data_IF_368711419945
#
_entry.id   IF_368711419945
#
_cell.length_a   1.000
_cell.length_b   1.000
_cell.length_c   1.000
_cell.angle_alpha   90.00
_cell.angle_beta   90.00
_cell.angle_gamma   90.00
#
_symmetry.space_group_name_H-M   'P 1'
#
loop_
_entity.id
_entity.type
_entity.pdbx_description
1 polymer ?
#
# COMPACT_ATOMS: atom_id res chain seq x y z
N UNK A 1 2.65 -18.46 -21.26
CA UNK A 1 2.79 -17.16 -21.36
C UNK A 1 3.92 -16.46 -20.41
N UNK A 2 3.25 -15.98 -20.01
CA UNK A 2 3.55 -15.50 -18.41
C UNK A 2 4.90 -16.10 -17.86
N UNK A 3 4.54 -17.70 -17.53
CA UNK A 3 5.30 -18.40 -16.90
C UNK A 3 6.39 -18.73 -17.74
N UNK A 4 6.67 -18.50 -18.84
CA UNK A 4 7.49 -18.91 -19.45
C UNK A 4 8.92 -17.96 -20.24
N UNK A 5 8.48 -16.63 -19.35
CA UNK A 5 9.21 -15.32 -19.63
C UNK A 5 8.82 -14.57 -18.12
N UNK A 6 9.55 -15.28 -16.74
CA UNK A 6 9.62 -14.35 -15.75
C UNK A 6 10.27 -13.25 -15.61
N UNK A 7 9.58 -11.93 -15.99
CA UNK A 7 10.41 -10.76 -15.53
C UNK A 7 10.15 -10.39 -13.95
N UNK A 8 9.73 -11.14 -13.06
CA UNK A 8 9.64 -11.17 -11.89
C UNK A 8 9.03 -12.75 -11.33
N UNK A 9 9.66 -12.92 -9.62
CA UNK A 9 9.71 -14.14 -8.74
C UNK A 9 8.94 -13.44 -7.91
N UNK A 10 8.43 -12.38 -7.66
CA UNK A 10 7.23 -12.11 -6.60
C UNK A 10 6.34 -11.96 -7.25
N UNK A 11 5.21 -11.48 -6.10
CA UNK A 11 4.02 -11.15 -6.61
C UNK A 11 3.86 -10.68 -5.34
N UNK A 12 2.44 -9.10 -5.46
CA UNK A 12 1.92 -8.66 -4.46
C UNK A 12 0.49 -9.27 -4.13
N UNK A 13 -0.25 -9.82 -3.19
CA UNK A 13 -1.23 -10.49 -2.88
C UNK A 13 -1.88 -9.41 -2.02
N UNK A 14 -3.09 -9.35 -2.42
CA UNK A 14 -3.84 -8.32 -1.88
C UNK A 14 -5.00 -8.66 -1.26
N UNK A 15 -5.52 -8.64 -0.38
CA UNK A 15 -6.72 -8.96 0.50
C UNK A 15 -7.49 -7.95 0.99
N UNK A 16 -8.92 -8.14 1.25
CA UNK A 16 -9.18 -7.19 2.55
C UNK A 16 -9.55 -7.68 4.09
N UNK A 17 -8.93 -6.87 5.05
CA UNK A 17 -9.45 -7.44 6.64
C UNK A 17 -10.41 -7.85 6.25
N UNK A 18 -11.69 -7.59 6.13
CA UNK A 18 -12.71 -8.51 6.45
C UNK A 18 -13.26 -9.79 6.08
N UNK A 19 -12.46 -9.80 5.11
CA UNK A 19 -12.46 -11.50 4.32
C UNK A 19 -11.69 -12.24 5.28
N UNK A 20 -10.48 -11.79 5.38
CA UNK A 20 -9.56 -12.33 6.68
C UNK A 20 -10.40 -12.71 8.00
N UNK A 21 -11.00 -12.10 8.40
CA UNK A 21 -11.09 -12.13 9.95
C UNK A 21 -12.71 -11.23 9.57
N UNK A 22 -13.82 -12.39 9.04
CA UNK A 22 -15.34 -11.92 9.08
C UNK A 22 -16.15 -12.01 10.85
N UNK A 23 -15.42 -12.18 11.34
CA UNK A 23 -16.12 -11.61 13.17
C UNK A 23 -15.18 -11.82 13.62
N UNK A 24 -15.14 -11.50 15.12
CA UNK A 24 -13.39 -10.97 15.67
C UNK A 24 -13.36 -12.29 16.00
N UNK A 25 -11.78 -12.05 16.47
CA UNK A 25 -11.23 -13.43 16.66
C UNK A 25 -11.36 -14.57 15.66
N UNK A 26 -12.53 -14.83 15.18
CA UNK A 26 -12.57 -16.01 13.57
C UNK A 26 -11.49 -15.81 12.52
N UNK A 27 -10.44 -16.39 12.41
CA UNK A 27 -9.83 -15.88 11.27
C UNK A 27 -10.02 -17.42 10.00
N UNK A 28 -10.53 -17.09 8.61
CA UNK A 28 -10.55 -17.87 8.05
C UNK A 28 -9.38 -17.72 6.76
N UNK A 29 -8.32 -17.94 7.36
CA UNK A 29 -6.74 -18.30 7.11
C UNK A 29 -6.92 -19.64 5.88
N UNK A 30 -7.58 -20.10 5.64
CA UNK A 30 -7.87 -21.35 4.95
C UNK A 30 -8.59 -21.00 3.83
N UNK A 31 -9.06 -20.05 3.28
CA UNK A 31 -10.20 -19.33 2.70
C UNK A 31 -10.07 -20.32 1.08
N UNK A 32 -10.20 -21.10 0.18
CA UNK A 32 -10.09 -21.55 -0.83
C UNK A 32 -9.94 -20.45 -1.79
N UNK A 33 -10.47 -19.02 -1.47
CA UNK A 33 -10.66 -17.97 -2.58
C UNK A 33 -9.57 -17.24 -2.68
N UNK A 34 -8.46 -16.99 -1.53
CA UNK A 34 -7.68 -15.93 -1.25
C UNK A 34 -6.47 -16.76 -1.26
N UNK A 35 -6.34 -17.86 0.08
CA UNK A 35 -5.77 -18.71 0.61
C UNK A 35 -4.90 -19.63 -0.60
N UNK A 36 -5.66 -20.29 -1.07
CA UNK A 36 -5.78 -21.13 -2.38
C UNK A 36 -5.03 -20.32 -3.26
N UNK A 37 -5.41 -18.89 -3.62
CA UNK A 37 -4.89 -18.59 -4.86
C UNK A 37 -3.54 -17.95 -4.56
N UNK A 38 -3.16 -17.57 -3.33
CA UNK A 38 -1.87 -17.54 -2.89
C UNK A 38 -1.31 -18.39 -2.92
N UNK A 39 -1.34 -19.74 -2.47
CA UNK A 39 -0.87 -20.97 -1.99
C UNK A 39 -0.42 -21.33 -4.12
N UNK A 40 -1.57 -20.57 -4.96
CA UNK A 40 -0.83 -21.62 -6.12
C UNK A 40 0.14 -21.07 -7.03
N UNK A 41 0.53 -19.70 -6.39
CA UNK A 41 1.37 -18.91 -7.09
C UNK A 41 2.56 -19.19 -6.03
N UNK A 42 2.68 -19.64 -4.94
CA UNK A 42 3.74 -20.16 -4.21
C UNK A 42 4.22 -21.77 -4.74
N UNK A 43 3.39 -22.34 -5.03
CA UNK A 43 3.36 -23.70 -5.73
C UNK A 43 3.75 -23.95 -7.18
N UNK A 44 3.83 -22.91 -7.62
CA UNK A 44 4.47 -22.20 -8.94
C UNK A 44 5.87 -21.61 -9.09
N UNK A 45 6.14 -21.39 -7.70
CA UNK A 45 7.98 -21.20 -7.40
C UNK A 45 7.73 -19.78 -7.18
N UNK A 46 6.53 -18.80 -6.84
CA UNK A 46 6.83 -17.30 -6.58
C UNK A 46 7.05 -17.23 -4.63
N UNK A 47 7.57 -16.32 -4.82
CA UNK A 47 7.75 -15.50 -3.25
C UNK A 47 6.39 -14.55 -3.67
N UNK A 48 5.97 -14.24 -2.04
CA UNK A 48 4.81 -13.41 -2.30
C UNK A 48 5.08 -11.94 -1.46
N UNK A 49 5.00 -11.21 -1.02
CA UNK A 49 4.56 -9.85 -0.77
C UNK A 49 3.28 -9.63 -0.54
N UNK A 50 2.82 -9.75 0.72
CA UNK A 50 1.47 -10.09 1.68
C UNK A 50 0.88 -9.07 1.87
N UNK A 51 -0.29 -7.99 1.79
CA UNK A 51 -0.63 -7.16 1.68
C UNK A 51 -2.30 -7.26 2.37
N UNK A 52 -2.45 -6.77 4.30
CA UNK A 52 -4.01 -6.98 3.63
C UNK A 52 -4.20 -5.90 4.23
N UNK A 53 -5.82 -5.22 3.91
CA UNK A 53 -6.01 -3.76 3.62
C UNK A 53 -7.11 -3.64 4.92
N UNK A 54 -6.69 -2.60 5.84
CA UNK A 54 -7.95 -2.21 6.55
C UNK A 54 -8.98 -0.89 5.91
N UNK A 55 -8.74 -1.05 4.41
CA UNK A 55 -9.62 -0.19 3.90
C UNK A 55 -9.19 -0.18 2.24
N UNK A 56 -10.42 -0.67 1.46
CA UNK A 56 -10.06 -0.74 0.02
C UNK A 56 -9.53 -1.36 -0.88
N UNK A 57 -9.83 -2.70 -1.04
CA UNK A 57 -9.51 -3.82 -1.32
C UNK A 57 -10.10 -3.61 -3.27
N UNK A 58 -9.45 -3.91 -4.52
CA UNK A 58 -9.67 -3.70 -5.68
C UNK A 58 -10.08 -5.43 -5.71
N UNK A 59 -10.53 -5.76 -6.65
CA UNK A 59 -11.16 -7.08 -7.60
C UNK A 59 -12.26 -7.67 -6.99
N UNK A 60 -11.82 -9.25 -6.82
CA UNK A 60 -12.53 -10.28 -6.22
C UNK A 60 -13.06 -9.93 -4.95
N UNK A 61 -12.13 -9.56 -4.29
CA UNK A 61 -12.45 -9.10 -2.77
C UNK A 61 -13.43 -7.96 -2.57
N UNK A 62 -13.96 -7.54 -3.39
CA UNK A 62 -14.56 -5.98 -3.02
C UNK A 62 -15.58 -6.10 -1.79
N UNK A 63 -14.43 -6.23 -0.61
CA UNK A 63 -15.13 -5.44 0.69
C UNK A 63 -14.77 -4.17 1.17
N UNK A 64 -15.32 -3.73 2.18
CA UNK A 64 -14.60 -1.88 2.30
C UNK A 64 -13.51 -2.07 3.38
N UNK A 65 -13.02 -3.25 3.30
CA UNK A 65 -11.52 -3.35 4.04
C UNK A 65 -11.89 -3.86 5.58
N UNK A 66 -11.95 -2.79 6.63
CA UNK A 66 -12.73 -2.69 8.00
C UNK A 66 -13.76 -3.82 7.95
N UNK A 67 -13.76 -4.84 9.18
CA UNK A 67 -15.10 -5.69 9.24
C UNK A 67 -15.78 -4.99 9.69
N UNK A 68 -17.43 -5.05 9.70
CA UNK A 68 -18.51 -4.33 10.40
C UNK A 68 -18.73 -4.62 11.76
N UNK A 69 -17.43 -5.52 12.56
CA UNK A 69 -17.74 -5.76 13.64
C UNK A 69 -16.80 -4.55 14.77
N UNK A 70 -15.88 -3.97 13.74
CA UNK A 70 -15.00 -3.11 14.15
C UNK A 70 -15.86 -2.11 14.18
N UNK A 71 -17.00 -1.34 13.44
CA UNK A 71 -17.41 -0.66 13.43
C UNK A 71 -18.72 -0.48 14.82
N UNK A 72 -19.26 -1.90 15.13
CA UNK A 72 -20.57 -2.59 16.18
C UNK A 72 -19.83 -2.32 17.62
N UNK A 73 -18.54 -2.55 17.11
CA UNK A 73 -17.84 -2.33 18.52
C UNK A 73 -17.16 -1.22 18.97
N UNK A 74 -17.69 -0.09 18.51
CA UNK A 74 -17.86 1.34 18.54
C UNK A 74 -16.78 2.27 17.99
N UNK A 75 -15.75 1.85 16.86
CA UNK A 75 -14.90 2.46 16.29
C UNK A 75 -15.75 3.30 14.79
N UNK A 76 -15.10 4.70 15.50
CA UNK A 76 -15.78 5.96 14.51
C UNK A 76 -15.19 5.60 13.17
N UNK A 77 -16.21 6.29 12.56
CA UNK A 77 -16.03 6.25 11.17
C UNK A 77 -17.02 7.30 10.29
N UNK A 78 -16.55 7.68 8.87
CA UNK A 78 -17.38 8.47 7.90
C UNK A 78 -17.45 7.32 6.33
N UNK A 79 -19.18 7.99 6.31
CA UNK A 79 -19.51 7.11 5.38
C UNK A 79 -19.27 7.70 4.27
N UNK A 80 -19.09 7.53 3.13
CA UNK A 80 -18.78 8.13 1.38
C UNK A 80 -19.98 7.80 0.70
N UNK A 81 -20.35 8.52 -0.10
CA UNK A 81 -21.62 8.28 -1.17
C UNK A 81 -20.43 7.29 -1.91
N UNK A 82 -21.22 6.17 -2.67
CA UNK A 82 -19.99 5.61 -3.20
C UNK A 82 -20.04 6.15 -4.83
N UNK A 83 -19.27 5.81 -5.62
CA UNK A 83 -19.24 6.11 -6.89
C UNK A 83 -20.66 5.81 -7.86
N UNK A 84 -20.93 6.50 -8.49
CA UNK A 84 -21.94 6.73 -9.44
C UNK A 84 -22.87 5.52 -9.46
N UNK A 85 -21.73 4.08 -9.42
CA UNK A 85 -22.38 3.01 -9.93
C UNK A 85 -21.92 1.88 -8.93
N UNK A 86 -21.10 2.78 -7.51
CA UNK A 86 -20.89 1.47 -6.50
C UNK A 86 -21.53 1.93 -5.35
N UNK A 87 -21.42 0.78 -4.77
CA UNK A 87 -22.26 1.18 -3.09
C UNK A 87 -21.17 2.16 -2.40
N UNK A 88 -22.25 3.06 -1.31
CA UNK A 88 -21.58 3.37 -0.18
C UNK A 88 -20.25 2.66 0.75
N UNK A 89 -19.54 3.86 0.23
CA UNK A 89 -17.95 3.51 1.71
C UNK A 89 -17.83 3.71 2.72
N UNK A 90 -17.63 2.94 3.69
CA UNK A 90 -17.08 3.24 5.01
C UNK A 90 -15.96 2.91 5.65
N UNK A 91 -15.21 4.34 5.86
CA UNK A 91 -13.80 4.70 5.91
C UNK A 91 -13.75 4.60 7.50
N UNK A 92 -12.72 3.85 8.50
CA UNK A 92 -12.90 4.01 9.39
C UNK A 92 -12.08 5.49 9.95
N UNK A 93 -12.51 5.76 10.80
CA UNK A 93 -11.55 7.04 11.31
C UNK A 93 -10.30 6.75 12.30
N UNK A 94 -9.22 6.43 11.17
CA UNK A 94 -7.98 5.88 11.60
C UNK A 94 -6.85 5.99 12.93
N UNK A 95 -7.32 7.30 13.40
CA UNK A 95 -6.65 7.60 14.78
C UNK A 95 -7.77 7.14 15.62
N UNK A 96 -8.78 6.25 15.79
CA UNK A 96 -9.82 6.02 16.90
C UNK A 96 -9.13 4.90 17.44
N UNK A 97 -9.40 4.81 18.98
CA UNK A 97 -8.52 4.01 19.45
C UNK A 97 -8.83 2.56 19.33
N UNK A 98 -10.30 1.94 19.33
CA UNK A 98 -11.28 0.95 18.91
C UNK A 98 -10.81 0.25 17.65
N UNK A 99 -10.69 1.35 16.64
CA UNK A 99 -10.40 1.15 15.73
C UNK A 99 -8.68 0.43 15.55
N UNK A 100 -7.94 1.51 16.53
CA UNK A 100 -6.43 1.07 16.34
C UNK A 100 -6.24 0.18 17.04
N UNK A 101 -6.81 -0.40 18.08
CA UNK A 101 -6.58 -1.35 19.08
C UNK A 101 -7.04 -2.90 18.11
N UNK A 102 -7.83 -3.01 17.58
CA UNK A 102 -8.37 -3.93 16.84
C UNK A 102 -7.72 -4.17 15.12
N UNK A 103 -7.18 -3.29 14.98
CA UNK A 103 -6.13 -3.39 13.70
C UNK A 103 -4.44 -4.26 14.57
N UNK A 104 -4.46 -3.62 15.56
CA UNK A 104 -3.20 -4.25 16.37
C UNK A 104 -3.47 -5.54 16.61
N UNK A 105 -4.25 -6.17 17.23
CA UNK A 105 -4.81 -7.38 17.63
C UNK A 105 -4.59 -8.29 16.25
N UNK A 106 -5.42 -7.49 15.53
CA UNK A 106 -5.47 -8.79 14.16
C UNK A 106 -3.91 -8.56 13.59
N UNK A 107 -2.96 -7.80 13.53
CA UNK A 107 -1.79 -7.46 12.82
C UNK A 107 -0.87 -8.45 14.10
N UNK A 108 -1.06 -8.67 14.65
CA UNK A 108 -0.63 -9.95 15.78
C UNK A 108 -1.38 -11.11 15.59
N UNK A 109 -2.14 -11.56 15.02
CA UNK A 109 -2.67 -12.81 14.50
C UNK A 109 -1.62 -13.11 12.91
N UNK A 110 -2.01 -11.99 11.95
CA UNK A 110 -1.04 -11.93 11.03
C UNK A 110 0.23 -12.81 11.01
N UNK A 111 0.96 -11.76 12.25
CA UNK A 111 2.30 -12.17 12.68
C UNK A 111 2.33 -13.20 12.97
N UNK A 112 2.01 -13.95 13.72
CA UNK A 112 1.76 -15.46 14.15
C UNK A 112 1.79 -16.49 12.57
N UNK A 113 0.49 -15.96 12.01
CA UNK A 113 0.70 -16.62 11.14
C UNK A 113 1.88 -17.08 9.65
N UNK A 114 1.98 -15.76 9.64
CA UNK A 114 3.21 -15.58 8.32
C UNK A 114 4.72 -14.94 8.43
N UNK A 115 4.95 -14.74 9.42
CA UNK A 115 6.58 -13.92 9.87
C UNK A 115 7.08 -14.81 9.73
N UNK A 116 7.45 -16.24 10.05
CA UNK A 116 8.10 -17.62 9.48
C UNK A 116 7.48 -18.59 8.26
N UNK A 117 6.66 -18.02 7.63
CA UNK A 117 6.79 -18.39 6.29
C UNK A 117 7.46 -18.16 5.22
N UNK A 118 8.32 -19.21 4.77
CA UNK A 118 9.32 -18.54 4.07
C UNK A 118 9.04 -18.42 2.57
N UNK A 119 7.77 -18.49 2.38
CA UNK A 119 7.08 -18.26 1.00
C UNK A 119 6.68 -16.82 0.54
N UNK A 120 6.06 -16.01 2.12
CA UNK A 120 6.01 -15.05 2.37
C UNK A 120 7.58 -13.86 2.44
N UNK A 121 7.77 -13.23 1.99
CA UNK A 121 9.15 -12.58 1.56
C UNK A 121 8.88 -11.02 2.33
N UNK A 122 7.62 -10.34 1.99
CA UNK A 122 7.65 -9.17 2.59
C UNK A 122 5.90 -9.06 3.05
N UNK A 123 6.23 -7.71 3.79
CA UNK A 123 4.39 -7.53 4.45
C UNK A 123 4.58 -5.63 4.17
N UNK A 124 2.85 -5.87 3.51
CA UNK A 124 2.97 -4.26 3.61
C UNK A 124 2.19 -3.80 4.85
N UNK A 125 2.39 -2.53 5.16
CA UNK A 125 1.27 -1.81 6.36
C UNK A 125 -0.32 -1.01 5.63
N UNK A 126 -1.02 -1.78 5.73
CA UNK A 126 -2.36 -1.96 4.76
C UNK A 126 -3.37 -1.42 5.39
N UNK A 127 -3.26 -0.87 6.86
CA UNK A 127 -4.27 -0.33 8.03
C UNK A 127 -4.37 1.07 7.90
N UNK A 128 -3.62 2.11 7.00
CA UNK A 128 -3.59 3.61 7.38
C UNK A 128 -3.65 3.94 6.04
N UNK A 129 -5.06 4.42 5.92
CA UNK A 129 -5.63 5.32 4.52
C UNK A 129 -6.12 4.07 3.84
N UNK A 130 -7.46 4.89 2.63
CA UNK A 130 -7.52 4.17 1.32
C UNK A 130 -6.38 3.17 0.56
N UNK A 131 -6.78 2.21 -0.01
CA UNK A 131 -5.78 1.11 -0.09
C UNK A 131 -4.37 0.84 0.46
N UNK A 132 -4.55 1.35 1.81
CA UNK A 132 -3.07 1.39 3.08
C UNK A 132 -2.30 2.63 2.56
N UNK A 133 -2.73 3.20 1.18
CA UNK A 133 -1.35 4.20 0.61
C UNK A 133 -1.81 5.75 1.69
N UNK A 134 -1.88 5.66 2.74
CA UNK A 134 -2.07 6.61 3.80
C UNK A 134 -3.10 7.64 3.09
N UNK A 135 -3.98 7.47 2.03
CA UNK A 135 -4.37 8.03 1.67
C UNK A 135 -6.25 8.39 2.85
N UNK A 136 -6.78 9.88 3.36
CA UNK A 136 -7.77 9.43 3.83
C UNK A 136 -8.92 9.14 3.13
N UNK A 137 -9.28 8.99 2.39
CA UNK A 137 -10.43 8.76 1.41
C UNK A 137 -10.13 9.13 -0.07
N UNK A 138 -11.11 8.72 -1.24
CA UNK A 138 -10.86 8.45 -2.57
C UNK A 138 -11.31 9.65 -3.25
N UNK A 139 -12.52 10.23 -2.46
CA UNK A 139 -13.57 11.23 -2.90
C UNK A 139 -14.08 12.49 -1.82
N UNK A 140 -14.02 11.93 -0.72
CA UNK A 140 -14.59 12.52 0.50
C UNK A 140 -13.65 13.72 1.20
N UNK A 141 -14.91 14.91 0.65
CA UNK A 141 -13.87 15.95 1.21
C UNK A 141 -13.53 16.13 2.58
N UNK A 142 -12.18 17.13 2.34
CA UNK A 142 -11.58 16.90 4.14
C UNK A 142 -12.41 17.20 5.08
N UNK A 143 -13.64 17.94 5.13
CA UNK A 143 -15.00 18.22 6.26
C UNK A 143 -15.23 17.04 6.96
N UNK A 144 -15.74 15.92 6.38
CA UNK A 144 -15.81 15.15 7.17
C UNK A 144 -14.76 14.70 8.27
N UNK A 145 -13.77 14.84 7.63
CA UNK A 145 -12.56 14.21 8.08
C UNK A 145 -11.98 15.26 9.48
N UNK A 146 -12.24 16.28 9.01
CA UNK A 146 -11.91 17.34 10.10
C UNK A 146 -12.73 17.42 11.25
N UNK A 147 -14.64 17.27 11.21
CA UNK A 147 -15.18 17.43 12.38
C UNK A 147 -15.00 15.80 12.54
N UNK A 148 -14.42 15.05 12.14
CA UNK A 148 -13.89 13.60 12.78
C UNK A 148 -12.29 14.02 13.78
N UNK A 149 -12.35 15.29 13.77
CA UNK A 149 -11.23 15.53 14.80
C UNK A 149 -9.58 14.99 14.21
N UNK A 150 -9.76 15.67 13.08
CA UNK A 150 -8.07 15.18 11.92
C UNK A 150 -7.04 16.02 12.40
N UNK A 151 -6.36 15.43 12.50
CA UNK A 151 -4.96 16.54 12.91
C UNK A 151 -3.83 15.93 12.71
N UNK A 152 -2.46 16.60 11.82
CA UNK A 152 -1.86 15.73 11.25
C UNK A 152 -0.83 14.91 12.48
N UNK A 153 -1.22 15.54 13.83
CA UNK A 153 -0.44 15.21 15.13
C UNK A 153 -1.22 13.50 15.72
N UNK A 154 -2.62 13.84 15.18
CA UNK A 154 -3.41 12.28 15.33
C UNK A 154 -3.11 11.27 14.32
N UNK A 155 -2.91 11.60 13.05
CA UNK A 155 -2.68 10.54 11.79
C UNK A 155 -1.45 10.29 12.15
N UNK A 156 -0.36 11.06 12.46
CA UNK A 156 0.91 10.76 12.65
C UNK A 156 1.08 9.41 14.07
N UNK A 157 0.23 9.90 14.99
CA UNK A 157 0.07 8.71 16.16
C UNK A 157 -0.18 7.43 15.66
N UNK A 158 -1.34 7.83 15.00
CA UNK A 158 -1.99 6.41 14.22
C UNK A 158 -0.90 5.70 13.45
N UNK A 159 -0.01 6.10 12.66
CA UNK A 159 0.96 5.46 11.97
C UNK A 159 2.05 4.72 12.71
N UNK A 160 2.49 6.03 13.47
CA UNK A 160 3.29 5.35 14.24
C UNK A 160 3.05 4.06 15.20
N UNK A 161 1.46 4.08 16.02
CA UNK A 161 1.13 3.05 16.72
C UNK A 161 1.09 1.63 15.46
N UNK A 162 0.33 1.24 14.57
CA UNK A 162 0.49 0.52 13.35
C UNK A 162 2.06 0.17 12.84
N UNK A 163 3.44 0.83 12.57
CA UNK A 163 3.94 0.76 12.22
C UNK A 163 4.82 -0.36 13.44
N UNK A 164 4.76 0.17 15.07
CA UNK A 164 4.79 -0.91 15.92
C UNK A 164 4.30 -2.05 15.96
N UNK A 165 3.14 -2.38 15.77
CA UNK A 165 2.43 -3.44 15.52
C UNK A 165 2.98 -4.09 14.77
N UNK A 166 3.36 -3.67 13.48
CA UNK A 166 4.13 -4.45 12.25
C UNK A 166 4.97 -4.90 13.10
N UNK A 167 6.08 -3.75 13.03
CA UNK A 167 7.40 -4.43 13.60
C UNK A 167 7.21 -5.42 14.69
N UNK A 168 6.68 -5.57 15.70
CA UNK A 168 6.31 -6.43 16.80
C UNK A 168 5.88 -7.78 15.91
N UNK A 169 4.60 -7.61 15.02
CA UNK A 169 4.45 -8.98 14.33
C UNK A 169 5.44 -9.48 13.50
N UNK A 170 6.36 -8.95 12.90
CA UNK A 170 6.98 -9.05 11.88
C UNK A 170 8.47 -9.02 11.92
N UNK A 171 8.99 -9.62 12.76
CA UNK A 171 10.29 -9.18 13.47
C UNK A 171 11.62 -9.62 12.11
N UNK A 172 11.11 -10.25 11.31
CA UNK A 172 11.63 -11.57 9.94
C UNK A 172 11.50 -10.99 9.01
N UNK A 173 10.67 -10.02 8.54
CA UNK A 173 9.92 -9.66 7.53
C UNK A 173 10.20 -8.00 7.10
N UNK A 174 10.82 -7.47 5.83
CA UNK A 174 11.08 -6.52 5.28
C UNK A 174 9.58 -5.71 5.47
N UNK A 175 9.34 -5.20 5.81
CA UNK A 175 8.10 -4.34 6.02
C UNK A 175 7.85 -2.93 5.03
N UNK A 176 7.23 -3.25 4.55
CA UNK A 176 6.91 -1.98 3.42
C UNK A 176 5.32 -0.70 4.17
N UNK A 177 5.43 0.50 3.58
CA UNK A 177 4.57 1.53 3.74
C UNK A 177 4.39 2.32 2.51
N UNK A 178 3.49 1.68 2.02
CA UNK A 178 2.33 2.41 0.58
C UNK A 178 2.24 4.18 0.94
N UNK A 179 3.23 4.84 0.15
CA UNK A 179 2.80 6.36 -0.14
C UNK A 179 1.99 6.70 -1.19
N UNK A 180 0.87 7.14 -0.97
CA UNK A 180 0.04 7.68 -1.65
C UNK A 180 0.03 8.94 -1.68
N UNK A 181 -0.58 9.82 -2.37
CA UNK A 181 -0.92 10.99 -2.39
C UNK A 181 -2.25 11.36 -1.77
N UNK A 182 -2.38 11.81 0.03
CA UNK A 182 -3.43 11.39 0.48
C UNK A 182 -4.33 12.40 0.22
N UNK A 183 -4.72 13.28 -0.20
CA UNK A 183 -5.39 14.21 -0.87
C UNK A 183 -5.30 15.59 -2.17
N UNK A 184 -5.16 15.07 -2.43
CA UNK A 184 -4.86 16.06 -4.15
C UNK A 184 -4.78 17.62 -3.90
N UNK A 185 -4.15 17.91 -3.30
CA UNK A 185 -3.56 19.48 -2.86
C UNK A 185 -5.19 19.89 -1.95
N UNK A 186 -5.50 19.70 -1.29
CA UNK A 186 -6.19 19.63 -0.10
C UNK A 186 -5.54 20.36 0.95
N UNK A 187 -5.61 21.76 1.52
CA UNK A 187 -4.57 22.14 2.51
C UNK A 187 -5.04 21.59 3.44
N UNK A 188 -4.34 21.59 4.60
CA UNK A 188 -3.85 20.97 5.58
C UNK A 188 -4.57 21.23 6.90
N UNK A 189 -5.86 20.91 7.24
CA UNK A 189 -6.55 21.88 8.80
C UNK A 189 -5.41 22.02 9.93
N UNK A 190 -4.95 23.44 9.80
CA UNK A 190 -4.41 23.88 10.87
C UNK A 190 -2.82 23.69 10.55
N UNK A 191 -2.09 23.11 9.34
CA UNK A 191 -1.19 23.05 8.24
C UNK A 191 -0.32 24.25 8.27
N UNK A 192 -1.50 25.08 8.14
CA UNK A 192 -1.62 26.53 7.23
C UNK A 192 -1.70 26.19 6.10
N UNK A 193 -1.29 27.08 4.45
CA UNK A 193 -1.35 27.04 3.51
C UNK A 193 -0.73 25.14 2.71
N UNK A 194 0.22 24.83 3.45
CA UNK A 194 0.94 23.61 2.78
C UNK A 194 -0.27 22.22 2.37
N UNK A 195 -0.28 21.40 1.43
CA UNK A 195 -1.09 20.46 0.93
C UNK A 195 -0.69 19.15 1.92
N UNK A 196 -2.05 18.70 2.54
CA UNK A 196 -1.55 17.40 3.71
C UNK A 196 -0.72 16.11 3.25
N UNK A 197 -0.36 15.95 1.80
CA UNK A 197 0.72 15.60 1.31
C UNK A 197 2.22 15.81 1.27
N UNK A 198 2.51 16.86 1.37
CA UNK A 198 3.64 17.18 1.70
C UNK A 198 4.02 17.50 2.74
N UNK A 199 3.26 17.73 3.70
CA UNK A 199 3.20 18.37 5.05
C UNK A 199 3.68 16.50 5.88
N UNK A 200 2.55 15.04 5.20
CA UNK A 200 2.73 14.17 5.83
C UNK A 200 4.34 13.69 5.31
N UNK A 201 4.43 13.66 4.05
CA UNK A 201 6.11 12.96 3.49
C UNK A 201 7.09 13.79 4.04
N UNK A 202 7.42 15.14 4.88
CA UNK A 202 8.11 15.65 5.14
C UNK A 202 7.82 15.20 6.85
N UNK A 203 7.25 14.82 7.41
CA UNK A 203 7.16 14.28 8.73
C UNK A 203 7.70 13.11 8.49
N UNK A 204 6.56 12.13 8.05
CA UNK A 204 6.21 10.56 8.15
C UNK A 204 7.34 9.86 7.07
N UNK A 205 7.61 10.32 5.99
CA UNK A 205 9.26 9.00 5.24
C UNK A 205 9.71 9.63 6.12
N UNK A 206 10.84 10.31 6.28
CA UNK A 206 12.27 10.49 7.73
C UNK A 206 11.73 9.84 8.87
N UNK A 207 10.60 9.26 9.15
CA UNK A 207 10.20 8.61 10.87
C UNK A 207 10.35 7.29 10.10
N UNK A 208 9.54 6.99 8.94
CA UNK A 208 9.20 5.33 8.54
C UNK A 208 10.78 4.60 7.93
N UNK A 209 11.91 5.70 7.22
CA UNK A 209 12.97 5.28 7.50
C UNK A 209 13.60 5.02 8.64
N UNK A 210 13.69 5.65 9.77
CA UNK A 210 13.81 5.90 11.06
C UNK A 210 13.79 4.57 11.61
N UNK A 211 12.74 4.03 11.36
CA UNK A 211 12.00 2.70 11.60
C UNK A 211 12.48 1.40 11.24
N UNK A 212 13.11 1.73 9.90
CA UNK A 212 13.60 0.83 8.94
C UNK A 212 12.45 0.28 7.81
N UNK A 213 11.42 1.09 8.17
CA UNK A 213 10.09 0.40 6.55
C UNK A 213 10.88 1.15 5.70
N UNK A 214 10.45 -0.33 4.77
CA UNK A 214 10.91 0.37 3.15
C UNK A 214 9.49 1.15 2.75
N UNK A 215 10.01 1.79 1.56
CA UNK A 215 8.84 2.54 1.20
C UNK A 215 8.41 2.12 -0.19
N UNK A 216 7.16 2.06 -0.62
CA UNK A 216 6.54 2.09 -2.08
C UNK A 216 5.81 3.13 -2.41
N UNK A 217 5.79 3.46 -3.58
CA UNK A 217 5.10 4.44 -4.43
C UNK A 217 4.59 3.91 -5.55
N UNK A 218 2.97 4.72 -5.48
CA UNK A 218 2.67 4.27 -6.51
C UNK A 218 2.33 5.35 -7.08
N UNK A 219 1.90 5.09 -8.68
CA UNK A 219 1.67 6.19 -9.91
C UNK A 219 2.76 6.25 -11.21
N UNK A 220 3.88 5.52 -11.16
CA UNK A 220 4.44 5.64 -11.69
C UNK A 220 3.91 5.60 -13.45
N UNK A 221 3.91 6.62 -14.03
CA UNK A 221 3.56 6.57 -15.56
C UNK A 221 4.46 7.58 -16.31
N UNK A 222 4.27 7.49 -17.79
CA UNK A 222 4.79 8.10 -18.72
C UNK A 222 5.33 9.60 -18.44
N UNK A 223 3.74 10.24 -17.58
CA UNK A 223 3.91 11.35 -17.52
C UNK A 223 4.00 11.71 -15.56
N UNK A 224 5.03 11.33 -15.17
CA UNK A 224 5.29 11.29 -13.83
C UNK A 224 6.12 12.50 -14.17
N UNK A 225 7.50 12.87 -14.77
CA UNK A 225 7.86 14.54 -14.91
C UNK A 225 6.52 15.32 -15.21
N UNK A 226 5.21 14.41 -15.19
CA UNK A 226 3.62 16.07 -15.48
C UNK A 226 2.79 15.94 -14.29
N UNK A 227 2.96 15.02 -13.18
CA UNK A 227 2.56 14.73 -12.28
C UNK A 227 3.29 15.55 -11.39
N UNK A 228 4.19 16.20 -11.63
CA UNK A 228 5.46 17.16 -11.44
C UNK A 228 4.84 18.39 -12.00
N UNK A 229 3.79 18.78 -12.65
CA UNK A 229 3.90 20.32 -12.73
C UNK A 229 2.86 20.87 -11.95
N UNK A 230 2.54 19.33 -10.70
CA UNK A 230 2.33 20.54 -9.25
C UNK A 230 3.72 20.71 -8.45
N UNK A 231 4.32 22.17 -8.32
CA UNK A 231 5.11 22.33 -7.48
C UNK A 231 5.28 21.53 -6.20
N UNK A 232 4.43 21.02 -5.51
CA UNK A 232 4.35 20.60 -4.37
C UNK A 232 4.51 18.82 -4.64
N UNK A 233 4.37 18.44 -5.88
CA UNK A 233 4.60 16.90 -5.98
C UNK A 233 6.07 16.75 -6.57
N UNK A 234 6.09 17.71 -7.43
CA UNK A 234 7.75 17.31 -8.68
C UNK A 234 8.75 17.02 -7.34
N UNK A 235 9.93 16.48 -7.76
CA UNK A 235 11.45 16.61 -6.85
C UNK A 235 11.04 15.53 -5.83
N UNK A 236 9.77 15.60 -4.59
CA UNK A 236 9.88 14.98 -3.54
C UNK A 236 9.94 13.37 -3.77
N UNK A 237 9.06 13.15 -4.22
CA UNK A 237 9.03 11.59 -4.37
C UNK A 237 10.24 11.36 -5.33
N UNK A 238 11.06 11.54 -6.19
CA UNK A 238 12.47 11.74 -6.60
C UNK A 238 12.96 11.90 -5.50
N UNK A 239 13.38 13.01 -5.10
CA UNK A 239 14.44 13.73 -3.83
C UNK A 239 14.57 12.61 -2.88
N UNK A 240 13.01 12.11 -2.19
CA UNK A 240 13.11 11.44 -0.63
C UNK A 240 13.53 9.89 -1.34
N UNK A 241 13.17 9.37 -2.93
CA UNK A 241 14.16 8.46 -3.15
C UNK A 241 15.51 8.08 -3.22
N UNK A 242 15.97 9.31 -3.45
CA UNK A 242 17.57 9.38 -3.63
C UNK A 242 18.14 9.71 -2.17
N UNK A 243 17.04 10.37 -1.33
CA UNK A 243 17.95 10.50 -0.09
C UNK A 243 17.88 9.60 1.19
N UNK A 244 16.93 8.49 0.55
CA UNK A 244 17.07 7.27 1.56
C UNK A 244 17.18 5.54 1.08
N UNK A 245 17.84 5.98 -0.04
CA UNK A 245 17.80 4.68 -1.23
C UNK A 245 19.04 3.37 -0.57
N UNK A 246 19.72 4.33 0.09
CA UNK A 246 21.12 3.20 0.65
C UNK A 246 20.52 2.96 2.36
N UNK A 247 19.14 3.73 2.71
CA UNK A 247 18.82 3.10 3.97
C UNK A 247 17.50 1.90 4.18
N UNK A 248 16.56 2.20 3.03
CA UNK A 248 15.31 1.40 2.80
C UNK A 248 15.39 0.71 1.08
N UNK A 249 15.51 -0.39 1.42
CA UNK A 249 14.26 -0.63 -0.30
C UNK A 249 13.13 0.41 -0.79
N UNK A 250 12.78 0.71 -2.02
CA UNK A 250 11.60 1.27 -2.68
C UNK A 250 10.98 0.34 -3.56
N UNK A 251 9.69 -0.01 -3.63
CA UNK A 251 9.21 -0.05 -4.47
C UNK A 251 8.35 0.95 -5.50
N UNK A 252 8.58 0.68 -6.60
CA UNK A 252 7.41 1.71 -7.17
C UNK A 252 6.67 0.98 -8.15
N UNK A 253 5.55 1.52 -7.99
CA UNK A 253 4.59 0.97 -9.03
C UNK A 253 4.11 1.41 -10.12
N UNK A 254 4.48 0.81 -11.00
CA UNK A 254 3.55 1.07 -12.41
C UNK A 254 2.45 0.75 -12.84
N UNK A 255 1.91 1.85 -13.05
CA UNK A 255 0.03 1.52 -13.55
C UNK A 255 0.06 1.00 -15.04
N UNK A 256 1.09 1.23 -16.02
CA UNK A 256 0.77 0.64 -17.04
C UNK A 256 1.70 -0.62 -17.53
N UNK A 257 1.13 -1.44 -18.30
CA UNK A 257 1.36 -2.44 -18.75
C UNK A 257 2.85 -2.78 -19.36
N UNK A 258 3.28 -1.71 -19.72
CA UNK A 258 4.44 -1.90 -20.13
C UNK A 258 5.74 -0.78 -19.96
N UNK A 259 6.98 -0.48 -19.58
CA UNK A 259 7.71 0.37 -18.93
C UNK A 259 7.87 1.41 -20.28
N UNK A 260 7.78 2.66 -20.30
CA UNK A 260 7.94 3.36 -21.48
C UNK A 260 9.82 3.76 -20.77
N UNK A 261 10.41 4.07 -22.18
CA UNK A 261 11.64 4.26 -21.54
C UNK A 261 12.16 5.37 -20.87
N UNK A 262 11.77 6.30 -20.69
CA UNK A 262 10.92 7.60 -19.72
C UNK A 262 11.12 7.17 -18.20
N UNK A 263 10.35 6.20 -18.13
CA UNK A 263 9.61 5.60 -16.83
C UNK A 263 11.22 4.94 -16.34
N UNK A 264 11.48 4.16 -17.09
CA UNK A 264 13.25 3.01 -16.90
C UNK A 264 14.05 3.88 -16.49
N UNK A 265 14.29 5.29 -17.15
CA UNK A 265 15.35 6.06 -16.58
C UNK A 265 14.68 7.24 -14.77
N UNK A 266 13.53 6.73 -14.77
CA UNK A 266 13.08 7.46 -13.69
C UNK A 266 13.12 6.40 -12.70
N UNK A 267 13.32 4.93 -12.89
CA UNK A 267 13.43 3.76 -11.72
C UNK A 267 15.05 4.18 -10.99
N UNK A 268 15.69 4.28 -12.03
CA UNK A 268 17.22 4.06 -11.89
C UNK A 268 17.71 5.55 -11.06
N UNK A 269 16.52 6.70 -11.56
CA UNK A 269 17.27 7.90 -11.13
C UNK A 269 16.93 7.91 -10.00
N UNK A 270 15.40 6.94 -9.22
CA UNK A 270 15.17 7.04 -7.81
C UNK A 270 15.93 5.73 -7.03
N UNK A 271 16.85 5.06 -7.98
CA UNK A 271 17.35 4.30 -7.23
C UNK A 271 16.41 3.00 -6.80
N UNK A 272 15.33 2.80 -7.55
CA UNK A 272 14.35 1.82 -7.48
C UNK A 272 14.65 0.69 -7.14
N UNK A 273 14.59 -0.20 -6.34
CA UNK A 273 15.18 -1.84 -5.53
C UNK A 273 14.22 -2.88 -6.11
N UNK A 274 12.62 -2.53 -6.60
CA UNK A 274 12.10 -3.22 -7.15
C UNK A 274 10.56 -2.25 -7.97
N UNK A 275 9.86 -2.65 -9.04
CA UNK A 275 8.69 -2.70 -9.68
C UNK A 275 7.72 -3.32 -9.62
N UNK A 276 6.57 -3.15 -9.89
CA UNK A 276 5.32 -3.84 -9.78
C UNK A 276 4.74 -3.31 -11.05
N UNK A 277 4.43 -4.55 -11.65
CA UNK A 277 3.36 -4.25 -12.86
C UNK A 277 2.34 -4.81 -12.73
N UNK A 278 1.23 -3.37 -12.23
CA UNK A 278 -0.13 -2.85 -12.55
C UNK A 278 -0.44 -3.47 -14.06
N UNK A 279 -1.38 -4.46 -14.12
CA UNK A 279 -1.66 -5.15 -15.04
C UNK A 279 -2.87 -6.11 -15.58
N UNK A 280 -3.79 -5.79 -16.44
CA UNK A 280 -5.18 -6.22 -16.28
C UNK A 280 -4.46 -7.80 -17.22
N UNK A 281 -4.10 -8.63 -16.41
CA UNK A 281 -4.23 -10.03 -17.20
C UNK A 281 -5.30 -10.61 -16.26
N UNK A 282 -6.09 -10.89 -17.08
CA UNK A 282 -7.57 -12.22 -16.37
C UNK A 282 -6.58 -13.09 -15.75
N UNK A 283 -7.01 -12.92 -14.54
CA UNK A 283 -7.05 -14.31 -13.42
C UNK A 283 -6.09 -13.94 -13.12
N UNK A 284 -4.90 -13.10 -13.09
CA UNK A 284 -3.30 -12.91 -12.77
C UNK A 284 -3.93 -11.81 -11.23
N UNK A 285 -3.17 -11.90 -10.23
CA UNK A 285 -3.12 -10.46 -9.33
C UNK A 285 -2.47 -9.60 -9.86
N UNK A 286 -2.91 -8.69 -9.20
CA UNK A 286 -2.61 -7.21 -9.78
C UNK A 286 -1.66 -6.91 -10.09
N UNK A 287 -0.62 -7.46 -9.20
CA UNK A 287 0.67 -6.55 -8.97
C UNK A 287 1.83 -7.82 -8.72
N UNK A 288 2.91 -7.49 -9.58
CA UNK A 288 4.23 -8.07 -9.95
C UNK A 288 5.27 -7.33 -9.31
N UNK A 289 5.97 -7.77 -8.78
CA UNK A 289 7.24 -7.00 -8.63
C UNK A 289 8.61 -7.84 -8.83
N UNK A 290 9.10 -7.13 -9.48
CA UNK A 290 10.41 -7.56 -9.98
C UNK A 290 11.82 -6.80 -9.38
N UNK A 291 12.75 -7.37 -9.01
CA UNK A 291 14.00 -7.00 -8.64
C UNK A 291 14.92 -6.40 -9.51
N UNK A 292 15.01 -5.25 -9.22
CA UNK A 292 15.85 -4.23 -10.56
C UNK A 292 17.34 -4.74 -10.40
N UNK A 293 17.78 -5.21 -11.22
CA UNK A 293 19.33 -5.14 -11.55
C UNK A 293 19.45 -4.85 -12.87
N UNK A 294 21.01 -4.69 -13.15
CA UNK A 294 21.12 -4.30 -14.64
C UNK A 294 20.50 -5.17 -15.64
N UNK A 295 20.76 -6.60 -15.57
CA UNK A 295 20.04 -7.46 -16.15
C UNK A 295 18.71 -7.51 -16.39
N UNK A 296 18.04 -6.84 -15.27
CA UNK A 296 16.39 -6.38 -15.34
C UNK A 296 16.21 -5.39 -16.36
N UNK A 297 16.92 -4.72 -16.14
CA UNK A 297 17.25 -3.33 -16.98
C UNK A 297 16.91 -3.65 -18.56
N UNK A 298 17.68 -4.16 -18.65
CA UNK A 298 18.54 -4.84 -20.17
C UNK A 298 17.32 -5.41 -20.69
N UNK A 299 16.92 -6.49 -20.00
CA UNK A 299 15.18 -7.47 -20.54
C UNK A 299 14.17 -6.36 -20.76
N UNK A 300 13.97 -5.54 -19.76
CA UNK A 300 12.79 -4.34 -19.85
C UNK A 300 13.68 -3.64 -21.27
N UNK A 301 13.74 -2.87 -21.15
CA UNK A 301 14.41 -2.16 -22.57
C UNK A 301 14.99 -2.84 -23.81
N UNK A 302 14.71 -4.63 -23.95
CA UNK A 302 14.77 -5.24 -25.48
C UNK A 302 13.19 -6.39 -25.18
N UNK A 303 12.43 -5.72 -24.53
CA UNK A 303 11.09 -6.64 -24.46
C UNK A 303 10.27 -5.81 -25.49
N UNK A 304 10.05 -6.55 -26.80
CA UNK A 304 9.02 -6.25 -27.78
C UNK A 304 7.47 -7.01 -27.10
N UNK A 305 6.65 -5.97 -26.89
CA UNK A 305 5.16 -6.60 -26.84
C UNK A 305 4.67 -7.54 -27.83
N UNK A 306 5.09 -7.83 -29.00
CA UNK A 306 4.20 -8.45 -30.20
C UNK A 306 3.61 -9.86 -29.42
#
# INVERSE_FOLDING_TARGET
>A
WFLSRPLSDKIIFDVAWSVVEPEEGRFDWENPAWEGCMQSWIDAGFKVGLQIRGMGANGTFRNDGTPQWVFDAGAGFIDEPGPPDGPPRRYPVYWDPVYLEKSANFIAAFGERYNRNPAVEMVFQGFLGHFGEMHLSEHTPIRPWAEAGFTLKRYTAALKHLTGAFKAAFPDKPIFQELGNPSYNTPCPGCGAEPISLVQAKELVPYLVSEGINLKYNGLGANWDRWGSDPFIEGWYVDYCRAYHDRVRLIVENIATFHAPAELETLRRCHASYTNRGGELPGLPECRIGELDDDCFRRMENYDPL
#
